data_IF_766929844651
#
_entry.id   IF_766929844651
#
_cell.length_a   1.000
_cell.length_b   1.000
_cell.length_c   1.000
_cell.angle_alpha   90.00
_cell.angle_beta   90.00
_cell.angle_gamma   90.00
#
_symmetry.space_group_name_H-M   'P 1'
#
loop_
_entity.id
_entity.type
_entity.pdbx_description
1 polymer ?
#
# COMPACT_ATOMS: atom_id res chain seq x y z
N UNK A 1 -15.65 -51.19 2.85
CA UNK A 1 -15.59 -50.62 4.71
C UNK A 1 -14.95 -50.75 5.16
N UNK A 2 -14.49 -49.21 5.49
CA UNK A 2 -14.11 -48.25 4.78
C UNK A 2 -12.84 -47.54 5.95
N UNK A 3 -11.95 -46.26 4.88
CA UNK A 3 -11.95 -45.08 5.86
C UNK A 3 -10.12 -45.28 6.31
N UNK A 4 -9.06 -45.51 5.51
CA UNK A 4 -7.66 -44.69 5.68
C UNK A 4 -8.39 -43.00 6.02
N UNK A 5 -7.80 -42.50 7.14
CA UNK A 5 -8.19 -41.40 7.40
C UNK A 5 -7.88 -40.00 6.08
N UNK A 6 -8.58 -39.40 5.68
CA UNK A 6 -8.76 -37.87 4.61
C UNK A 6 -7.91 -37.64 5.24
N UNK A 7 -6.56 -36.89 4.60
CA UNK A 7 -5.45 -36.03 5.18
C UNK A 7 -6.58 -34.44 5.22
N UNK A 8 -6.82 -34.52 6.80
CA UNK A 8 -7.60 -32.89 6.28
C UNK A 8 -6.25 -32.04 5.53
N UNK A 9 -7.46 -31.10 5.15
CA UNK A 9 -7.16 -29.53 3.86
C UNK A 9 -7.07 -28.46 5.22
N UNK A 10 -5.80 -29.31 6.35
CA UNK A 10 -5.38 -27.70 6.61
C UNK A 10 -4.19 -27.01 6.18
N UNK A 11 -4.72 -26.21 5.22
CA UNK A 11 -4.18 -25.27 4.84
C UNK A 11 -3.55 -24.27 5.57
N UNK A 12 -2.13 -23.10 5.85
CA UNK A 12 -2.00 -22.80 6.74
C UNK A 12 -3.05 -21.80 7.82
N UNK A 13 -3.26 -22.06 8.70
CA UNK A 13 -4.18 -21.59 9.53
C UNK A 13 -3.15 -19.46 9.66
N UNK A 14 -5.07 -19.16 8.47
CA UNK A 14 -4.48 -18.18 8.50
C UNK A 14 -4.44 -16.98 9.75
N UNK A 15 -3.26 -16.87 9.96
CA UNK A 15 -3.15 -15.49 10.99
C UNK A 15 -4.53 -14.73 11.44
N UNK A 16 -4.91 -14.74 13.03
CA UNK A 16 -6.18 -13.92 13.09
C UNK A 16 -6.06 -12.59 12.57
N UNK A 17 -7.21 -11.74 12.19
CA UNK A 17 -6.16 -10.35 11.89
C UNK A 17 -6.16 -9.49 12.71
N UNK A 18 -5.45 -8.46 12.58
CA UNK A 18 -4.89 -7.64 13.69
C UNK A 18 -5.13 -6.06 13.53
N UNK A 19 -6.22 -5.96 12.69
CA UNK A 19 -6.59 -4.69 12.79
C UNK A 19 -6.18 -3.47 13.52
N UNK A 20 -5.68 -2.22 13.35
CA UNK A 20 -5.53 -0.81 13.67
C UNK A 20 -6.62 -0.57 14.43
N UNK A 21 -6.44 -0.14 15.75
CA UNK A 21 -7.38 0.64 16.66
C UNK A 21 -7.67 1.55 17.20
N UNK A 22 -8.10 2.88 16.70
CA UNK A 22 -8.39 3.91 17.91
C UNK A 22 -7.75 3.68 19.46
N UNK A 23 -7.55 4.89 20.60
CA UNK A 23 -7.46 5.42 21.50
C UNK A 23 -9.04 4.64 22.63
N UNK A 24 -9.83 4.77 21.38
CA UNK A 24 -11.44 4.08 21.99
C UNK A 24 -11.80 2.84 21.88
N UNK A 25 -10.93 2.20 21.45
CA UNK A 25 -11.20 0.65 20.81
C UNK A 25 -11.58 0.63 19.73
N UNK A 26 -12.02 1.58 18.68
CA UNK A 26 -13.20 1.73 17.37
C UNK A 26 -12.39 1.11 16.78
N UNK A 27 -12.32 0.37 15.51
CA UNK A 27 -11.77 -0.30 14.30
C UNK A 27 -11.42 0.34 13.33
N UNK A 28 -10.13 1.10 12.72
CA UNK A 28 -9.97 1.52 11.52
C UNK A 28 -10.00 0.98 10.17
N UNK A 29 -10.86 0.79 9.30
CA UNK A 29 -10.74 0.59 8.18
C UNK A 29 -10.09 1.42 7.61
N UNK A 30 -9.36 0.88 6.34
CA UNK A 30 -8.78 1.77 5.36
C UNK A 30 -7.09 2.77 6.25
N UNK A 31 -6.76 3.09 5.17
CA UNK A 31 -5.16 3.75 5.46
C UNK A 31 -5.43 4.98 6.32
N UNK A 32 -4.70 4.75 7.63
CA UNK A 32 -4.17 5.84 8.75
C UNK A 32 -3.61 7.21 7.82
N UNK A 33 -4.03 8.18 8.28
CA UNK A 33 -3.22 9.36 7.68
C UNK A 33 -1.60 9.44 7.91
N UNK A 34 -1.50 9.01 9.20
CA UNK A 34 -0.04 8.52 9.72
C UNK A 34 0.85 7.46 8.86
N UNK A 35 -0.12 6.11 8.78
CA UNK A 35 0.91 5.34 7.86
C UNK A 35 0.83 5.77 6.29
N UNK A 36 -0.02 6.77 5.80
CA UNK A 36 0.59 7.11 4.66
C UNK A 36 1.76 8.39 4.46
N UNK A 37 1.79 9.11 5.59
CA UNK A 37 2.60 10.47 5.71
C UNK A 37 3.82 9.98 6.40
N UNK A 38 4.21 9.17 7.05
CA UNK A 38 5.13 8.31 7.79
C UNK A 38 6.38 8.32 6.65
N UNK A 39 5.87 7.53 5.54
CA UNK A 39 6.98 7.02 4.75
C UNK A 39 7.70 8.08 3.65
N UNK A 40 6.72 8.79 3.51
CA UNK A 40 7.34 10.50 2.56
C UNK A 40 7.86 11.03 3.63
N UNK A 41 7.62 11.16 4.79
CA UNK A 41 7.96 12.47 5.84
C UNK A 41 9.50 11.63 5.94
N UNK A 42 9.79 10.47 6.49
CA UNK A 42 11.20 9.73 6.68
C UNK A 42 12.06 9.18 5.70
N UNK A 43 11.34 9.11 4.44
CA UNK A 43 12.42 8.77 3.43
C UNK A 43 12.73 9.71 2.14
N UNK A 44 11.20 9.96 1.87
CA UNK A 44 11.23 10.87 0.61
C UNK A 44 12.17 12.03 0.76
N UNK A 45 11.15 13.14 1.49
CA UNK A 45 11.27 13.91 1.88
C UNK A 45 12.85 14.29 2.34
N UNK A 46 13.35 13.95 3.39
CA UNK A 46 14.71 14.19 3.80
C UNK A 46 15.55 14.49 2.60
N UNK A 47 15.28 13.45 1.62
CA UNK A 47 16.49 13.01 0.13
C UNK A 47 16.06 14.63 -0.51
N UNK A 48 14.65 14.68 -0.69
CA UNK A 48 14.85 16.17 -1.08
C UNK A 48 15.15 17.57 -0.56
N UNK A 49 14.81 17.82 0.91
CA UNK A 49 15.44 18.71 1.64
C UNK A 49 17.39 19.10 1.87
N UNK A 50 17.73 17.72 1.44
CA UNK A 50 19.36 17.70 1.60
C UNK A 50 19.37 18.06 -0.31
N UNK A 51 19.32 18.32 -1.02
CA UNK A 51 19.55 18.26 -2.41
C UNK A 51 18.98 20.02 -2.52
N UNK A 52 18.03 20.20 -1.58
CA UNK A 52 17.81 21.70 -1.62
C UNK A 52 18.40 22.67 -1.11
N UNK A 53 19.28 22.00 0.28
CA UNK A 53 19.85 22.43 1.88
C UNK A 53 20.96 23.86 1.30
N UNK A 54 21.54 23.45 -0.16
CA UNK A 54 21.76 24.88 -0.56
C UNK A 54 21.44 26.32 -0.48
N UNK A 55 19.94 26.76 -1.06
CA UNK A 55 19.26 27.19 -0.98
C UNK A 55 18.85 27.73 0.30
N UNK A 56 18.37 27.31 1.42
CA UNK A 56 18.04 27.46 2.66
C UNK A 56 19.10 27.67 2.84
N UNK A 57 20.79 27.07 3.06
CA UNK A 57 21.47 28.18 3.68
C UNK A 57 22.08 29.19 3.39
N UNK A 58 21.89 29.52 2.27
CA UNK A 58 22.11 30.49 1.04
C UNK A 58 21.39 32.06 2.05
N UNK A 59 20.08 31.41 2.42
CA UNK A 59 19.25 32.53 3.16
C UNK A 59 19.60 32.71 4.66
N UNK A 60 19.94 31.71 5.32
CA UNK A 60 20.58 31.77 6.33
C UNK A 60 21.60 32.35 6.46
N UNK A 61 22.76 32.69 5.55
CA UNK A 61 24.10 32.87 5.85
C UNK A 61 23.71 34.34 5.49
N UNK A 62 22.84 35.05 4.16
CA UNK A 62 22.44 36.20 4.34
C UNK A 62 21.61 37.31 4.94
N UNK A 63 20.70 36.10 5.98
CA UNK A 63 20.27 36.84 7.19
C UNK A 63 21.17 36.90 8.15
N UNK A 64 22.02 35.89 8.73
CA UNK A 64 23.25 36.03 9.35
C UNK A 64 24.03 37.38 9.31
N UNK A 65 24.48 37.28 8.12
CA UNK A 65 25.36 38.78 7.33
C UNK A 65 24.69 40.11 7.94
N UNK A 66 22.94 40.10 7.88
CA UNK A 66 22.20 41.13 8.23
C UNK A 66 22.29 41.42 9.27
N UNK A 67 21.97 40.61 10.31
CA UNK A 67 22.31 40.27 11.78
C UNK A 67 23.41 40.93 12.50
N UNK A 68 24.59 40.22 11.82
CA UNK A 68 26.26 41.16 11.99
C UNK A 68 26.22 42.53 11.98
N UNK A 69 25.91 42.79 10.47
CA UNK A 69 25.79 44.36 10.13
C UNK A 69 24.92 45.09 11.10
N UNK A 70 23.46 44.51 11.66
CA UNK A 70 23.34 45.53 12.64
C UNK A 70 23.51 45.47 14.50
N UNK A 71 24.62 44.60 14.57
CA UNK A 71 25.89 44.48 15.82
C UNK A 71 24.97 43.24 16.43
N UNK A 72 24.03 42.75 15.85
CA UNK A 72 23.57 41.76 16.80
C UNK A 72 24.17 40.12 17.21
N UNK A 73 25.42 40.36 17.79
CA UNK A 73 26.08 39.07 18.27
C UNK A 73 25.64 38.27 18.83
N UNK A 74 24.37 37.58 18.73
CA UNK A 74 23.88 36.22 19.69
C UNK A 74 24.30 35.24 19.57
N UNK A 75 24.54 34.45 20.58
CA UNK A 75 24.63 32.91 20.16
C UNK A 75 24.38 32.32 19.15
N UNK A 76 23.08 32.48 18.50
CA UNK A 76 22.90 31.81 17.38
C UNK A 76 23.02 32.58 16.56
N UNK A 77 23.73 33.66 15.87
CA UNK A 77 24.61 34.54 15.15
C UNK A 77 26.06 34.00 14.97
N UNK A 78 26.38 32.89 16.38
CA UNK A 78 27.72 32.70 16.21
C UNK A 78 27.88 31.50 15.98
N UNK A 79 26.81 30.13 16.55
CA UNK A 79 26.62 29.04 15.85
C UNK A 79 26.16 28.87 14.14
N UNK A 80 25.74 30.24 13.73
CA UNK A 80 25.47 29.81 12.32
C UNK A 80 26.25 30.45 11.72
N UNK A 81 27.74 31.28 11.98
CA UNK A 81 28.46 31.22 11.37
C UNK A 81 29.30 29.96 10.70
N UNK A 82 28.83 29.09 11.09
CA UNK A 82 29.72 27.62 10.19
C UNK A 82 28.56 27.21 9.41
N UNK A 83 29.57 26.83 8.25
CA UNK A 83 28.46 26.36 6.95
C UNK A 83 28.21 25.52 7.03
N UNK A 84 28.96 24.38 7.62
CA UNK A 84 27.78 22.72 8.10
C UNK A 84 26.46 23.27 8.38
N UNK A 85 26.90 23.93 9.91
CA UNK A 85 25.48 23.92 10.33
C UNK A 85 24.60 25.14 9.60
N UNK A 86 24.42 25.75 8.97
CA UNK A 86 23.85 26.69 8.03
C UNK A 86 23.12 25.37 6.73
N UNK A 87 23.81 24.58 6.53
CA UNK A 87 23.48 23.09 5.12
C UNK A 87 22.78 22.31 6.36
N UNK A 88 22.69 21.74 7.49
CA UNK A 88 21.77 21.53 8.66
C UNK A 88 20.94 21.68 8.81
N UNK A 89 20.92 22.75 9.35
CA UNK A 89 19.79 23.76 9.72
C UNK A 89 18.34 23.88 8.39
N UNK A 90 19.05 24.27 7.31
CA UNK A 90 18.61 24.67 5.97
C UNK A 90 18.11 23.33 5.62
N UNK A 91 18.49 21.76 6.21
CA UNK A 91 17.81 20.93 5.57
C UNK A 91 16.82 20.35 6.04
N UNK A 92 16.88 20.63 7.49
CA UNK A 92 16.20 20.10 8.94
C UNK A 92 14.55 21.16 8.59
N UNK A 93 14.66 22.30 8.18
CA UNK A 93 13.42 23.54 7.89
C UNK A 93 13.52 22.99 6.64
N UNK A 94 13.72 22.82 5.55
CA UNK A 94 13.19 22.55 4.44
C UNK A 94 12.55 20.83 4.74
N UNK A 95 12.94 20.03 5.50
CA UNK A 95 12.28 18.84 5.46
C UNK A 95 11.21 19.05 6.15
N UNK A 96 11.00 20.12 7.74
CA UNK A 96 9.94 19.64 8.59
C UNK A 96 8.79 20.89 7.39
N UNK A 97 9.71 22.05 6.75
CA UNK A 97 8.45 22.80 5.88
C UNK A 97 7.33 21.66 4.93
N UNK A 98 8.46 20.87 4.23
CA UNK A 98 7.67 20.04 3.32
C UNK A 98 6.58 19.10 3.73
N UNK A 99 7.35 18.19 5.04
CA UNK A 99 6.69 17.50 5.69
C UNK A 99 5.30 17.89 6.40
N UNK A 100 5.59 19.29 6.85
CA UNK A 100 3.97 19.93 7.39
C UNK A 100 3.18 20.15 5.85
N UNK A 101 3.54 20.73 4.97
CA UNK A 101 2.93 20.87 3.71
C UNK A 101 2.09 19.55 3.24
N UNK A 102 3.04 18.14 2.73
CA UNK A 102 2.80 17.06 2.30
C UNK A 102 1.57 16.77 3.37
N UNK A 103 1.66 17.05 4.61
CA UNK A 103 0.26 16.32 5.86
C UNK A 103 -0.71 17.35 4.99
N UNK A 104 -1.08 18.42 4.92
CA UNK A 104 -2.25 18.98 4.22
C UNK A 104 -2.95 18.21 3.80
N UNK A 105 -2.73 17.58 2.20
CA UNK A 105 -3.23 17.40 1.32
C UNK A 105 -4.17 15.86 1.94
N UNK A 106 -3.20 14.83 1.98
CA UNK A 106 -2.82 14.02 2.84
C UNK A 106 -4.95 14.03 3.88
N UNK A 107 -5.09 15.12 4.70
CA UNK A 107 -5.64 15.19 5.88
C UNK A 107 -6.50 15.73 5.18
N UNK A 108 -6.58 16.25 4.05
CA UNK A 108 -7.75 17.03 3.55
C UNK A 108 -8.63 15.71 2.70
N UNK A 109 -7.69 15.12 2.08
CA UNK A 109 -8.33 14.02 1.28
C UNK A 109 -8.48 12.51 2.05
N UNK A 110 -8.08 12.75 3.36
CA UNK A 110 -8.52 11.12 3.86
C UNK A 110 -9.74 10.44 4.18
N UNK A 111 -10.08 9.24 3.98
CA UNK A 111 -11.26 8.74 3.96
C UNK A 111 -11.01 7.85 4.74
N UNK A 112 -11.62 7.70 5.74
CA UNK A 112 -11.80 6.36 6.78
C UNK A 112 -12.70 6.06 6.95
N UNK A 113 -13.25 4.69 7.33
CA UNK A 113 -14.28 4.08 8.28
C UNK A 113 -14.19 3.38 9.71
N UNK A 114 -14.90 4.23 10.40
CA UNK A 114 -14.31 3.35 11.70
C UNK A 114 -15.43 2.44 12.29
N UNK A 115 -15.00 0.89 12.82
CA UNK A 115 -15.90 0.60 12.97
C UNK A 115 -16.05 0.32 14.70
N UNK A 116 -17.38 0.24 15.73
CA UNK A 116 -17.65 0.29 16.67
C UNK A 116 -17.96 -0.93 17.03
N UNK A 117 -17.60 -2.53 17.36
CA UNK A 117 -17.80 -3.33 17.55
C UNK A 117 -19.01 -3.23 18.99
N UNK A 118 -18.70 -2.79 19.87
CA UNK A 118 -19.62 -2.78 20.85
C UNK A 118 -21.10 -1.88 20.31
N UNK A 119 -21.17 -1.03 19.98
CA UNK A 119 -21.73 -0.19 19.46
C UNK A 119 -22.60 -0.92 18.07
N UNK A 120 -21.62 -1.83 17.73
CA UNK A 120 -22.49 -2.14 16.08
C UNK A 120 -22.97 -1.25 15.14
N UNK A 121 -21.73 0.12 15.03
CA UNK A 121 -22.38 1.17 14.55
C UNK A 121 -20.37 1.20 13.92
N UNK A 122 -20.63 1.44 12.39
CA UNK A 122 -20.22 2.09 11.67
C UNK A 122 -20.17 3.31 11.29
N UNK A 123 -19.18 4.26 11.45
CA UNK A 123 -18.80 5.35 11.33
C UNK A 123 -17.90 5.95 10.15
N UNK A 124 -18.41 6.71 9.24
CA UNK A 124 -17.76 7.01 7.82
C UNK A 124 -17.01 8.63 8.10
N UNK A 125 -15.59 8.81 8.15
CA UNK A 125 -15.10 10.10 8.10
C UNK A 125 -14.25 10.41 7.21
N UNK A 126 -14.67 11.70 6.87
CA UNK A 126 -13.80 12.30 5.49
C UNK A 126 -13.24 13.50 6.24
N UNK A 127 -11.59 13.31 6.23
CA UNK A 127 -10.96 14.28 7.18
C UNK A 127 -10.83 13.95 8.40
N UNK A 128 -11.11 15.22 8.88
CA UNK A 128 -11.87 15.38 9.99
C UNK A 128 -13.11 15.20 10.70
N UNK A 129 -13.88 15.56 9.41
CA UNK A 129 -15.48 15.63 9.63
C UNK A 129 -15.99 13.99 9.54
N UNK A 130 -17.37 13.83 10.51
CA UNK A 130 -18.02 12.54 10.25
C UNK A 130 -19.02 13.05 9.03
N UNK A 131 -18.60 12.33 8.39
CA UNK A 131 -19.45 12.24 7.21
C UNK A 131 -20.77 11.52 7.20
N UNK A 132 -20.80 10.41 8.10
CA UNK A 132 -22.21 9.86 8.31
C UNK A 132 -22.01 8.71 9.37
N UNK A 133 -22.92 7.71 9.88
CA UNK A 133 -22.83 7.16 10.89
C UNK A 133 -23.89 6.22 10.57
N UNK A 134 -23.89 5.01 10.58
CA UNK A 134 -24.93 3.74 10.04
C UNK A 134 -24.22 2.34 10.78
N UNK A 135 -25.80 1.81 11.04
CA UNK A 135 -25.43 0.46 11.88
C UNK A 135 -25.28 -0.61 10.80
N UNK A 136 -24.42 -1.49 11.40
CA UNK A 136 -23.72 -2.78 10.60
C UNK A 136 -24.24 -3.03 9.69
N UNK A 137 -25.78 -3.41 10.29
CA UNK A 137 -26.81 -4.61 9.90
C UNK A 137 -27.08 -3.69 8.60
N UNK A 138 -27.02 -2.32 8.16
CA UNK A 138 -27.34 -1.88 6.83
C UNK A 138 -26.26 -2.25 5.91
N UNK A 139 -25.10 -2.63 6.59
CA UNK A 139 -23.69 -3.19 5.61
C UNK A 139 -24.10 -4.25 4.33
N UNK A 140 -24.30 -3.73 3.54
CA UNK A 140 -24.65 -4.40 2.68
C UNK A 140 -23.55 -6.01 2.12
N UNK A 141 -22.59 -4.55 1.71
CA UNK A 141 -21.27 -5.65 1.14
C UNK A 141 -19.95 -4.82 1.41
N UNK A 142 -18.78 -4.99 1.66
CA UNK A 142 -17.43 -4.57 1.80
C UNK A 142 -16.43 -5.38 0.90
N UNK A 143 -16.18 -4.46 -0.03
CA UNK A 143 -15.30 -5.60 -1.34
C UNK A 143 -13.91 -4.67 -1.24
N UNK A 144 -12.66 -5.26 -1.09
CA UNK A 144 -11.43 -4.62 -1.41
C UNK A 144 -10.21 -5.30 -1.77
N UNK A 145 -9.70 -4.84 -3.09
CA UNK A 145 -8.62 -5.92 -3.34
C UNK A 145 -7.03 -5.57 -2.50
N UNK A 146 -6.56 -6.22 -2.53
CA UNK A 146 -5.10 -6.38 -1.65
C UNK A 146 -3.93 -5.80 -2.40
N UNK A 147 -4.34 -5.15 -3.78
CA UNK A 147 -2.83 -4.38 -3.98
C UNK A 147 -2.72 -3.22 -3.75
N UNK A 148 -1.48 -2.85 -3.31
CA UNK A 148 -1.20 -1.67 -3.48
C UNK A 148 -1.82 -0.58 -4.22
N UNK A 149 -2.47 0.66 -3.61
CA UNK A 149 -3.18 1.37 -4.57
C UNK A 149 -4.77 1.03 -4.73
N UNK A 150 -5.10 0.08 -4.51
CA UNK A 150 -6.32 -1.08 -4.48
C UNK A 150 -7.58 0.53 -3.89
N UNK A 151 -8.83 0.56 -4.40
CA UNK A 151 -9.76 1.09 -3.67
C UNK A 151 -10.46 -0.07 -3.28
N UNK A 152 -10.96 0.66 -1.84
CA UNK A 152 -11.98 -0.73 -0.80
C UNK A 152 -13.66 -0.01 -1.52
N UNK A 153 -14.46 -0.88 -1.21
CA UNK A 153 -16.10 -0.55 -1.39
C UNK A 153 -16.77 -0.66 -0.65
N UNK A 154 -17.52 0.33 0.41
CA UNK A 154 -18.78 -0.22 1.28
C UNK A 154 -19.80 -0.10 0.71
N UNK A 155 -20.18 -0.68 1.02
CA UNK A 155 -22.24 -0.11 0.26
C UNK A 155 -23.31 -0.26 1.64
N UNK A 156 -23.64 1.01 2.13
CA UNK A 156 -24.92 0.50 3.00
C UNK A 156 -26.02 0.92 2.41
N UNK A 157 -27.06 0.14 3.19
CA UNK A 157 -28.21 0.52 2.72
C UNK A 157 -28.80 1.43 3.65
N UNK A 158 -29.48 2.58 3.05
CA UNK A 158 -30.09 3.95 3.60
C UNK A 158 -31.53 3.98 3.59
N UNK A 159 -32.38 2.90 2.57
CA UNK A 159 -33.58 2.62 2.32
C UNK A 159 -33.64 3.30 0.68
N UNK A 160 -32.79 3.65 0.19
CA UNK A 160 -33.16 4.19 -1.46
C UNK A 160 -32.62 2.62 -2.22
N UNK A 161 -33.36 3.13 -3.28
CA UNK A 161 -33.13 1.87 -4.67
C UNK A 161 -31.63 1.37 -4.69
N UNK A 162 -30.59 1.69 -4.31
CA UNK A 162 -29.14 1.83 -4.22
C UNK A 162 -28.74 2.11 -3.03
N UNK A 163 -27.36 0.79 -2.77
CA UNK A 163 -26.75 1.47 -1.81
C UNK A 163 -25.51 2.50 -1.72
N UNK A 164 -25.43 3.07 -1.09
CA UNK A 164 -24.93 4.16 -0.60
C UNK A 164 -23.45 3.68 -0.73
N UNK A 165 -23.11 4.25 -1.63
CA UNK A 165 -21.31 3.25 -2.05
C UNK A 165 -20.19 4.86 -1.40
N UNK A 166 -19.79 4.13 -0.35
CA UNK A 166 -18.11 4.78 0.20
C UNK A 166 -17.00 3.75 0.16
N UNK A 167 -16.34 4.85 -0.99
CA UNK A 167 -15.07 4.87 -1.39
C UNK A 167 -14.10 5.16 -0.46
N UNK A 168 -13.07 3.83 0.55
CA UNK A 168 -11.70 3.64 0.81
C UNK A 168 -11.13 3.80 -0.07
N UNK A 169 -9.90 5.34 -0.40
CA UNK A 169 -8.57 4.92 -1.04
C UNK A 169 -7.63 3.67 -0.57
N UNK A 170 -6.61 3.42 -1.33
CA UNK A 170 -5.99 2.39 -0.56
C UNK A 170 -6.21 1.48 0.50
N UNK A 171 -7.33 0.70 0.30
CA UNK A 171 -7.28 -0.05 1.41
C UNK A 171 -6.24 -1.01 1.92
N UNK A 172 -5.62 -1.83 0.92
CA UNK A 172 -4.37 -2.56 0.85
C UNK A 172 -3.06 -1.88 1.11
N UNK A 173 -3.34 -0.57 1.94
CA UNK A 173 -2.10 -0.01 1.67
C UNK A 173 -0.60 -0.45 2.43
N UNK A 174 -1.71 -1.12 3.96
CA UNK A 174 -1.22 -1.95 4.51
C UNK A 174 -1.67 -2.69 5.15
N UNK A 175 -0.65 -4.10 5.64
CA UNK A 175 -1.98 -5.59 6.31
C UNK A 175 -3.08 -5.30 7.45
N UNK A 176 -2.47 -3.78 8.38
CA UNK A 176 -3.46 -3.91 9.30
C UNK A 176 -4.75 -3.09 8.98
N UNK A 177 -4.41 -1.88 8.29
CA UNK A 177 -5.48 -1.65 7.24
C UNK A 177 -6.47 -2.06 6.54
N UNK A 178 -5.65 -3.54 6.19
CA UNK A 178 -6.62 -4.37 5.13
C UNK A 178 -7.20 -5.69 6.29
N UNK A 179 -6.77 -6.41 7.57
CA UNK A 179 -7.14 -6.58 8.38
C UNK A 179 -8.99 -5.68 8.95
N UNK A 180 -8.77 -4.27 8.73
CA UNK A 180 -9.97 -3.55 9.13
C UNK A 180 -10.96 -4.12 8.51
N UNK A 181 -11.01 -4.38 7.26
CA UNK A 181 -12.28 -4.17 6.22
C UNK A 181 -11.99 -6.28 6.91
N UNK A 182 -11.24 -7.09 6.51
CA UNK A 182 -11.73 -8.53 7.26
C UNK A 182 -12.40 -8.27 8.28
N UNK A 183 -12.03 -7.41 9.45
CA UNK A 183 -13.12 -7.26 10.41
C UNK A 183 -14.28 -7.02 10.57
N UNK A 184 -14.64 -5.47 9.69
CA UNK A 184 -15.89 -4.93 9.08
C UNK A 184 -16.61 -6.43 8.28
N UNK A 185 -16.21 -7.27 7.44
CA UNK A 185 -16.25 -7.89 6.71
C UNK A 185 -17.24 -8.96 7.75
N UNK A 186 -16.19 -9.55 8.81
CA UNK A 186 -16.75 -10.59 9.80
C UNK A 186 -18.05 -9.93 10.68
N UNK A 187 -18.00 -8.76 10.73
CA UNK A 187 -18.60 -8.12 11.83
C UNK A 187 -20.47 -7.82 11.15
N UNK A 188 -20.35 -7.74 9.86
CA UNK A 188 -21.68 -7.52 9.19
C UNK A 188 -22.08 -8.66 8.84
N UNK A 189 -21.32 -9.85 9.11
CA UNK A 189 -22.02 -11.30 8.96
C UNK A 189 -21.51 -11.79 7.12
N UNK A 190 -21.03 -11.39 6.57
CA UNK A 190 -20.23 -11.35 5.62
C UNK A 190 -18.99 -12.33 5.61
N UNK A 191 -18.62 -13.01 4.45
CA UNK A 191 -17.71 -13.88 4.00
C UNK A 191 -16.30 -13.15 4.76
N UNK A 192 -15.40 -12.83 5.38
CA UNK A 192 -14.23 -12.14 5.43
C UNK A 192 -13.07 -12.18 4.51
N UNK A 193 -12.17 -11.90 4.21
CA UNK A 193 -11.50 -12.21 2.42
C UNK A 193 -10.06 -12.93 3.58
N UNK A 194 -9.61 -13.42 2.80
CA UNK A 194 -7.89 -14.18 2.72
C UNK A 194 -7.23 -13.25 3.05
N UNK A 195 -6.00 -13.44 4.22
CA UNK A 195 -5.45 -12.25 4.54
C UNK A 195 -4.76 -11.54 3.61
N UNK A 196 -4.50 -10.17 3.27
CA UNK A 196 -4.04 -9.63 2.18
C UNK A 196 -2.41 -10.20 1.40
N UNK A 197 -1.77 -11.31 2.38
CA UNK A 197 -0.61 -12.12 1.62
C UNK A 197 -1.27 -12.78 1.01
N UNK A 198 -1.67 -13.23 1.07
CA UNK A 198 -2.87 -14.43 1.04
C UNK A 198 -3.16 -14.18 -0.60
N UNK A 199 -3.58 -13.18 -0.77
CA UNK A 199 -4.63 -12.21 -1.71
C UNK A 199 -3.27 -11.75 -2.84
N UNK A 200 -2.66 -11.14 -2.60
CA UNK A 200 -1.09 -10.61 -3.15
C UNK A 200 -0.18 -12.02 -3.71
N UNK A 201 -0.10 -13.27 -2.91
CA UNK A 201 0.77 -14.04 -3.31
C UNK A 201 -0.40 -14.86 -4.84
N UNK A 202 -1.34 -14.73 -4.54
CA UNK A 202 -2.28 -15.15 -5.88
C UNK A 202 -2.28 -14.49 -6.93
N UNK A 203 -2.39 -13.17 -6.86
CA UNK A 203 -2.30 -12.20 -7.99
C UNK A 203 -1.17 -12.04 -8.33
N UNK A 204 0.59 -11.73 -7.69
CA UNK A 204 1.56 -12.61 -8.15
C UNK A 204 1.77 -13.51 -8.95
N UNK A 205 1.10 -14.71 -8.74
CA UNK A 205 1.29 -15.74 -9.28
C UNK A 205 0.50 -15.84 -10.87
N UNK A 206 -0.64 -15.34 -10.71
CA UNK A 206 -1.85 -14.79 -11.76
C UNK A 206 -0.68 -14.33 -13.10
N UNK A 207 -0.27 -12.97 -12.51
CA UNK A 207 0.41 -12.17 -13.27
C UNK A 207 1.62 -12.98 -13.91
N UNK A 208 2.33 -13.36 -13.04
CA UNK A 208 3.34 -14.20 -13.81
C UNK A 208 2.92 -15.45 -14.99
N UNK A 209 1.85 -16.37 -14.40
CA UNK A 209 1.18 -16.96 -15.41
C UNK A 209 0.59 -15.99 -16.59
N UNK A 210 0.32 -14.90 -16.53
CA UNK A 210 -0.02 -13.98 -17.81
C UNK A 210 1.02 -13.69 -18.59
N UNK A 211 2.09 -13.32 -18.26
CA UNK A 211 3.37 -13.17 -18.68
C UNK A 211 4.07 -13.86 -19.35
N UNK A 212 4.34 -15.45 -18.90
CA UNK A 212 4.89 -16.40 -19.43
C UNK A 212 3.94 -16.73 -20.37
N UNK A 213 2.51 -16.86 -20.25
CA UNK A 213 1.44 -17.25 -21.64
C UNK A 213 2.14 -16.18 -22.70
N UNK A 214 2.44 -15.47 -22.38
CA UNK A 214 2.33 -13.53 -23.37
C UNK A 214 4.13 -14.19 -24.05
N UNK A 215 4.65 -14.52 -23.20
CA UNK A 215 5.84 -14.90 -23.78
C UNK A 215 6.31 -16.16 -24.51
N UNK A 216 5.44 -16.86 -23.75
CA UNK A 216 5.84 -18.34 -25.05
C UNK A 216 4.53 -18.12 -26.33
N UNK A 217 3.89 -17.66 -26.53
CA UNK A 217 2.86 -17.23 -27.13
C UNK A 217 3.85 -16.29 -28.36
N UNK A 218 4.76 -15.19 -28.01
CA UNK A 218 5.57 -14.76 -29.04
C UNK A 218 6.85 -15.52 -29.47
N UNK A 219 6.76 -16.61 -28.84
CA UNK A 219 7.93 -17.58 -29.28
C UNK A 219 7.56 -18.66 -29.99
N UNK A 220 5.73 -18.73 -30.64
CA UNK A 220 5.14 -20.42 -30.56
C UNK A 220 5.69 -21.15 -30.08
N UNK A 221 6.01 -21.20 -28.63
CA UNK A 221 5.85 -22.21 -27.73
C UNK A 221 4.58 -22.73 -27.25
N UNK A 222 4.65 -24.33 -27.35
CA UNK A 222 3.37 -24.40 -26.53
C UNK A 222 2.94 -24.56 -25.20
N UNK A 223 1.89 -24.02 -24.69
CA UNK A 223 1.44 -24.04 -23.06
C UNK A 223 1.50 -24.89 -22.76
N UNK A 224 2.28 -25.66 -21.13
CA UNK A 224 1.74 -26.75 -20.58
C UNK A 224 1.37 -26.06 -19.04
N UNK A 225 0.02 -26.97 -18.30
CA UNK A 225 -0.28 -26.59 -17.28
C UNK A 225 1.25 -26.64 -16.05
N UNK A 226 2.21 -27.56 -16.21
CA UNK A 226 3.05 -27.56 -15.10
C UNK A 226 3.47 -26.09 -15.17
N UNK A 227 3.35 -24.98 -16.15
CA UNK A 227 3.98 -23.96 -16.11
C UNK A 227 3.86 -22.85 -15.57
N UNK A 228 2.26 -23.05 -14.60
CA UNK A 228 1.76 -22.70 -13.83
C UNK A 228 2.08 -22.23 -12.57
N UNK A 229 2.52 -23.36 -12.34
CA UNK A 229 3.11 -23.99 -10.85
C UNK A 229 5.11 -24.24 -10.79
N UNK A 230 5.64 -24.36 -11.71
CA UNK A 230 6.99 -24.56 -11.59
C UNK A 230 7.44 -23.41 -12.74
N UNK A 231 8.17 -22.74 -12.03
CA UNK A 231 9.22 -21.56 -13.21
C UNK A 231 10.49 -22.00 -13.04
N UNK A 232 10.76 -22.75 -12.76
CA UNK A 232 11.92 -23.17 -13.32
C UNK A 232 12.08 -24.05 -13.85
N UNK A 233 10.83 -24.81 -14.53
CA UNK A 233 10.26 -25.55 -15.37
C UNK A 233 10.12 -24.74 -16.76
N UNK A 234 9.26 -23.69 -16.45
CA UNK A 234 8.82 -23.10 -17.58
C UNK A 234 10.09 -22.00 -18.12
N UNK A 235 11.35 -21.41 -17.90
CA UNK A 235 12.38 -21.36 -17.67
C UNK A 235 13.10 -21.47 -18.53
N UNK A 236 13.52 -23.20 -17.98
CA UNK A 236 14.43 -24.13 -18.65
C UNK A 236 13.94 -24.53 -20.19
N UNK A 237 12.69 -24.17 -20.16
CA UNK A 237 12.16 -24.50 -21.46
C UNK A 237 11.57 -23.74 -22.59
N UNK A 238 11.96 -22.17 -22.01
CA UNK A 238 11.65 -21.40 -22.80
C UNK A 238 12.74 -20.89 -22.96
N UNK A 239 13.99 -21.43 -22.50
CA UNK A 239 15.73 -21.26 -22.76
C UNK A 239 16.06 -22.21 -23.80
N UNK A 240 15.23 -22.87 -23.40
CA UNK A 240 16.00 -24.67 -24.43
C UNK A 240 15.22 -23.45 -26.55
N UNK A 241 14.43 -23.46 -25.58
CA UNK A 241 13.33 -22.52 -27.82
C UNK A 241 13.65 -21.69 -28.18
N UNK A 242 14.12 -20.34 -27.17
CA UNK A 242 15.33 -19.74 -27.80
C UNK A 242 16.46 -20.06 -28.15
N UNK A 243 16.56 -21.30 -27.54
CA UNK A 243 18.45 -21.61 -28.35
C UNK A 243 17.96 -22.57 -29.73
N UNK A 244 16.70 -23.14 -29.85
CA UNK A 244 16.60 -23.66 -30.98
C UNK A 244 16.48 -22.30 -32.03
N UNK A 245 15.65 -21.56 -31.87
CA UNK A 245 15.33 -20.72 -33.00
C UNK A 245 16.60 -19.79 -33.09
N UNK A 246 17.67 -19.69 -31.97
CA UNK A 246 18.73 -19.23 -32.70
C UNK A 246 20.04 -20.25 -33.13
N UNK A 247 19.26 -21.26 -33.94
CA UNK A 247 20.18 -22.60 -34.08
C UNK A 247 21.32 -23.62 -33.22
N UNK A 248 21.09 -23.03 -32.24
CA UNK A 248 21.81 -23.68 -31.07
C UNK A 248 21.41 -25.12 -30.46
N UNK A 249 20.51 -25.42 -31.26
CA UNK A 249 19.67 -26.53 -30.50
C UNK A 249 19.06 -27.80 -31.35
N UNK A 250 18.61 -28.45 -31.78
CA UNK A 250 18.15 -29.25 -32.75
C UNK A 250 16.97 -28.82 -32.43
N UNK A 251 15.39 -28.27 -33.08
CA UNK A 251 13.98 -28.74 -33.12
C UNK A 251 13.05 -30.00 -32.44
N UNK A 252 12.60 -30.18 -31.73
CA UNK A 252 11.78 -31.37 -31.16
C UNK A 252 10.71 -30.77 -31.71
N UNK A 253 9.54 -32.45 -32.25
CA UNK A 253 8.36 -31.91 -32.06
C UNK A 253 7.48 -31.25 -31.58
N UNK A 254 6.57 -29.87 -32.31
CA UNK A 254 5.88 -29.25 -31.63
C UNK A 254 6.63 -27.63 -31.14
N UNK A 255 7.95 -27.82 -31.27
CA UNK A 255 9.00 -26.57 -31.07
C UNK A 255 8.79 -25.43 -32.45
N UNK A 256 8.89 -24.08 -32.55
CA UNK A 256 8.42 -23.56 -33.59
C UNK A 256 9.61 -23.66 -34.20
N UNK A 257 9.93 -23.17 -35.53
CA UNK A 257 10.45 -23.25 -36.98
C UNK A 257 11.50 -22.03 -36.30
N UNK A 258 13.11 -22.37 -36.62
CA UNK A 258 13.94 -21.02 -36.98
C UNK A 258 13.62 -20.11 -37.76
#
# INVERSE_FOLDING_TARGET
MPDGPAGSPDGPVAAPPAPRRTRSGAVVVGPTAIARWRPLALVGLPIIALLLCPFAATGIAQWQQGRAAAGLDDLLTRALGHGALQLLVGAIVLWILFALWALVPILATHKVALLDEDARTLTLRRGLRTAGTAPLAQVVYAVGEAERGSTGLIGVDRGGEEPERWILPEVAWDEESFDGLRVLQAAAGLRPAPSRRVLAALARRSRRGAAHRELAARLGMPWRPEYEEDEAAFGAEFDRVRRVIGGKEPPREGDPRP
#
